data_IF_711488504249
#
_entry.id   IF_711488504249
#
_cell.length_a   1.000
_cell.length_b   1.000
_cell.length_c   1.000
_cell.angle_alpha   90.00
_cell.angle_beta   90.00
_cell.angle_gamma   90.00
#
_symmetry.space_group_name_H-M   'P 1'
#
loop_
_entity.id
_entity.type
_entity.pdbx_description
1 polymer ?
#
# COMPACT_ATOMS: atom_id res chain seq x y z
N UNK A 1 9.62 22.54 16.07
CA UNK A 1 10.49 21.75 14.96
C UNK A 1 9.15 21.55 14.02
N UNK A 2 9.90 21.94 12.44
CA UNK A 2 8.63 22.39 11.66
C UNK A 2 8.80 20.96 10.96
N UNK A 3 7.64 19.93 10.79
CA UNK A 3 6.90 19.55 10.06
C UNK A 3 6.88 19.82 8.51
N UNK A 4 7.70 19.11 7.16
CA UNK A 4 7.41 19.29 6.06
C UNK A 4 6.72 18.73 5.28
N UNK A 5 5.71 19.75 4.56
CA UNK A 5 4.42 19.70 4.40
C UNK A 5 4.65 18.86 2.63
N UNK A 6 4.06 18.22 2.32
CA UNK A 6 2.98 17.98 1.04
C UNK A 6 3.35 18.31 -0.08
N UNK A 7 4.19 17.54 -0.60
CA UNK A 7 4.29 17.47 -2.43
C UNK A 7 2.54 17.18 -3.24
N UNK A 8 2.14 18.27 -3.74
CA UNK A 8 0.98 17.65 -4.89
C UNK A 8 1.68 17.27 -6.29
N UNK A 9 1.82 16.48 -6.70
CA UNK A 9 2.21 15.95 -8.26
C UNK A 9 0.62 16.13 -8.97
N UNK A 10 0.78 17.50 -9.43
CA UNK A 10 -0.50 17.65 -10.47
C UNK A 10 -0.16 16.87 -11.63
N UNK A 11 -0.50 15.88 -11.85
CA UNK A 11 -0.23 15.84 -13.64
C UNK A 11 -1.36 16.56 -14.92
N UNK A 12 -0.18 17.12 -15.52
CA UNK A 12 -0.48 18.37 -15.93
C UNK A 12 -2.05 18.14 -17.34
N UNK A 13 -3.11 18.46 -16.75
CA UNK A 13 -3.66 19.31 -17.44
C UNK A 13 -5.34 19.82 -16.95
N UNK A 14 -4.70 20.62 -15.96
CA UNK A 14 -5.55 21.56 -15.13
C UNK A 14 -5.06 22.70 -15.02
N UNK A 15 -5.32 24.16 -15.31
CA UNK A 15 -5.07 25.31 -14.89
C UNK A 15 -5.99 25.72 -13.55
N UNK A 16 -5.19 26.11 -12.70
CA UNK A 16 -5.81 26.43 -11.36
C UNK A 16 -5.49 27.64 -11.17
N UNK A 17 -6.54 28.86 -11.19
CA UNK A 17 -6.34 29.91 -10.60
C UNK A 17 -6.43 30.09 -8.66
N UNK A 18 -5.74 30.93 -8.48
CA UNK A 18 -5.28 31.16 -6.88
C UNK A 18 -6.65 31.96 -6.68
N UNK A 19 -7.45 31.62 -5.20
CA UNK A 19 -7.34 31.82 -4.16
C UNK A 19 -8.05 31.22 -3.00
N UNK A 20 -7.24 31.48 -2.07
CA UNK A 20 -7.77 32.06 -0.67
C UNK A 20 -8.56 30.97 -0.26
N UNK A 21 -7.53 30.40 1.29
CA UNK A 21 -8.36 29.24 2.00
C UNK A 21 -9.29 28.20 2.39
N UNK A 22 -8.99 27.28 0.95
CA UNK A 22 -9.77 26.13 0.74
C UNK A 22 -9.16 24.89 1.71
N UNK A 23 -9.53 24.19 2.23
CA UNK A 23 -9.56 22.82 2.96
C UNK A 23 -9.67 22.05 1.61
N UNK A 24 -8.33 21.31 1.15
CA UNK A 24 -9.16 20.80 -0.06
C UNK A 24 -9.79 19.16 0.21
N UNK A 25 -10.91 19.55 -0.10
CA UNK A 25 -11.37 18.52 0.38
C UNK A 25 -11.42 17.58 -0.51
N UNK A 26 -11.05 16.59 -0.98
CA UNK A 26 -11.06 15.40 -1.70
C UNK A 26 -12.40 15.21 -2.19
N UNK A 27 -12.22 15.44 -3.50
CA UNK A 27 -13.48 15.41 -4.74
C UNK A 27 -13.44 14.15 -5.34
N UNK A 28 -14.90 13.49 -5.71
CA UNK A 28 -14.44 11.96 -6.55
C UNK A 28 -14.38 12.52 -7.85
N UNK A 29 -13.41 11.64 -8.62
CA UNK A 29 -12.31 12.10 -9.88
C UNK A 29 -11.26 12.58 -9.88
N UNK A 30 -10.33 12.89 -8.42
CA UNK A 30 -9.35 13.19 -8.04
C UNK A 30 -8.60 12.05 -7.79
N UNK A 31 -6.99 12.01 -8.22
CA UNK A 31 -6.08 10.80 -7.39
C UNK A 31 -5.77 11.65 -6.04
N UNK A 32 -6.07 11.20 -5.30
CA UNK A 32 -5.38 10.72 -3.56
C UNK A 32 -4.45 10.08 -3.35
N UNK A 33 -3.23 10.98 -2.68
CA UNK A 33 -2.05 10.02 -1.85
C UNK A 33 -1.65 10.40 -0.53
N UNK A 34 -1.88 8.92 0.19
CA UNK A 34 -1.20 8.97 1.81
C UNK A 34 0.03 8.25 1.85
N UNK A 35 1.02 9.14 2.35
CA UNK A 35 2.51 8.57 2.66
C UNK A 35 3.08 8.04 4.16
N UNK A 36 3.50 7.33 4.46
CA UNK A 36 3.78 6.77 6.04
C UNK A 36 4.92 8.07 5.81
N UNK A 37 5.44 8.38 7.63
CA UNK A 37 5.84 9.76 8.13
C UNK A 37 7.44 9.61 7.33
N UNK A 38 7.79 8.21 7.02
CA UNK A 38 9.10 8.11 6.67
C UNK A 38 9.26 8.81 4.99
N UNK A 39 7.68 8.69 4.61
CA UNK A 39 8.32 9.23 2.76
C UNK A 39 7.81 8.52 1.97
N UNK A 40 7.42 6.54 2.72
CA UNK A 40 7.19 5.78 2.07
C UNK A 40 5.22 5.49 1.36
N UNK A 41 5.12 5.61 -0.24
CA UNK A 41 3.24 5.68 -0.63
C UNK A 41 2.57 4.42 0.97
N UNK A 42 1.70 4.93 0.99
CA UNK A 42 0.77 3.90 1.47
C UNK A 42 -0.26 3.98 0.95
N UNK A 43 -1.18 5.06 0.29
CA UNK A 43 -2.07 4.52 -0.27
C UNK A 43 -2.39 5.49 -1.49
N UNK A 44 -3.26 4.83 -2.73
CA UNK A 44 -3.61 5.64 -3.69
C UNK A 44 -5.32 5.34 -3.94
N UNK A 45 -5.96 6.96 -3.19
CA UNK A 45 -7.27 6.53 -4.03
C UNK A 45 -7.66 7.01 -4.90
N UNK A 46 -8.20 6.39 -6.05
CA UNK A 46 -8.31 6.25 -7.23
C UNK A 46 -9.09 7.13 -7.72
N UNK A 47 -9.74 7.42 -9.27
CA UNK A 47 -10.81 8.68 -8.94
C UNK A 47 -12.15 7.80 -9.24
N UNK A 48 -12.03 6.93 -9.32
CA UNK A 48 -13.51 5.91 -9.49
C UNK A 48 -13.69 5.01 -7.98
N UNK A 49 -13.37 5.90 -7.02
CA UNK A 49 -13.37 5.45 -5.91
C UNK A 49 -12.61 3.99 -5.33
N UNK A 50 -12.08 3.13 -6.26
CA UNK A 50 -11.16 2.02 -5.47
C UNK A 50 -9.94 2.73 -4.61
N UNK A 51 -9.28 1.54 -3.95
CA UNK A 51 -8.16 2.40 -3.46
C UNK A 51 -7.29 1.19 -3.77
N UNK A 52 -5.80 2.04 -3.59
CA UNK A 52 -4.37 0.86 -3.76
C UNK A 52 -3.39 1.28 -2.22
N UNK A 53 -3.13 -0.28 -1.87
CA UNK A 53 -2.20 -0.08 -0.65
C UNK A 53 -1.21 -0.80 -0.99
N UNK A 54 -0.15 -0.07 0.05
CA UNK A 54 1.09 -0.64 -0.33
C UNK A 54 1.48 -0.94 1.28
N UNK A 55 2.51 -2.28 1.31
CA UNK A 55 3.45 -2.85 2.48
C UNK A 55 4.48 -2.52 2.23
N UNK A 56 5.58 -2.55 3.32
CA UNK A 56 7.06 -2.66 2.91
C UNK A 56 7.77 -3.24 4.61
N UNK A 57 8.70 -3.65 4.17
CA UNK A 57 9.45 -4.21 4.76
C UNK A 57 10.60 -2.88 5.36
N UNK A 58 11.53 -3.39 6.75
CA UNK A 58 12.01 -2.46 7.29
C UNK A 58 13.16 -1.59 6.32
N UNK A 59 13.86 -2.33 5.69
CA UNK A 59 14.61 -1.28 4.68
C UNK A 59 13.91 -0.82 3.30
N UNK A 60 12.57 -0.61 3.81
CA UNK A 60 11.91 0.17 2.36
C UNK A 60 11.16 -0.65 1.22
N UNK A 61 11.90 -1.84 1.38
CA UNK A 61 11.38 -2.55 0.07
C UNK A 61 9.51 -2.71 0.10
N UNK A 62 8.66 -2.53 -1.09
CA UNK A 62 7.64 -3.11 -1.14
C UNK A 62 7.27 -4.81 -1.26
N UNK A 63 6.66 -4.82 0.04
CA UNK A 63 6.47 -6.82 0.37
C UNK A 63 4.97 -6.70 0.07
N UNK A 64 3.87 -5.69 -0.35
CA UNK A 64 2.18 -6.20 -0.86
C UNK A 64 1.80 -4.85 -1.09
N UNK A 65 1.28 -4.84 -2.51
CA UNK A 65 0.37 -4.57 -2.97
C UNK A 65 -1.43 -4.79 -2.78
N UNK A 66 -2.11 -4.04 -2.15
CA UNK A 66 -3.24 -4.68 -1.98
C UNK A 66 -4.44 -3.63 -3.00
N UNK A 67 -5.08 -4.33 -3.58
CA UNK A 67 -6.04 -4.06 -4.51
C UNK A 67 -7.51 -4.63 -5.22
N UNK A 68 -8.37 -3.87 -5.19
CA UNK A 68 -9.70 -4.48 -5.46
C UNK A 68 -9.90 -6.02 -5.03
N UNK A 69 -9.43 -6.21 -3.77
CA UNK A 69 -9.59 -7.63 -2.68
C UNK A 69 -8.29 -8.55 -3.33
N UNK A 70 -7.64 -8.03 -3.89
CA UNK A 70 -6.28 -9.18 -4.35
C UNK A 70 -4.97 -8.65 -3.51
N UNK A 71 -4.23 -9.61 -2.95
CA UNK A 71 -2.83 -9.16 -2.42
C UNK A 71 -1.47 -9.79 -3.72
N UNK A 72 -1.35 -8.63 -3.86
CA UNK A 72 -0.04 -9.00 -4.92
C UNK A 72 1.24 -9.08 -3.82
N UNK A 73 1.92 -10.18 -3.35
CA UNK A 73 3.29 -10.01 -2.27
C UNK A 73 4.59 -10.43 -3.22
N UNK A 74 5.92 -9.75 -3.00
CA UNK A 74 6.75 -10.04 -3.12
C UNK A 74 8.01 -10.64 -2.33
N UNK A 75 8.74 -11.29 -2.51
CA UNK A 75 9.98 -11.91 -1.98
C UNK A 75 11.40 -11.28 -2.98
N UNK A 76 11.91 -10.91 -2.12
CA UNK A 76 13.35 -10.21 -2.60
C UNK A 76 14.66 -11.30 -2.07
N UNK A 77 15.38 -11.53 -2.71
CA UNK A 77 16.78 -11.91 -1.99
C UNK A 77 17.45 -10.32 -2.37
N UNK A 78 18.58 -10.05 -1.57
CA UNK A 78 18.89 -8.91 -1.25
C UNK A 78 18.55 -7.56 -2.18
N UNK A 79 18.72 -7.50 -2.95
CA UNK A 79 18.17 -6.21 -3.73
C UNK A 79 17.67 -6.33 -5.22
N UNK A 80 17.42 -8.19 -4.84
CA UNK A 80 16.73 -8.59 -6.13
C UNK A 80 15.54 -9.04 -6.03
N UNK A 81 14.16 -8.31 -5.85
CA UNK A 81 12.89 -9.32 -6.57
C UNK A 81 12.49 -10.58 -7.17
N UNK A 82 12.85 -11.72 -6.27
CA UNK A 82 12.52 -12.80 -6.89
C UNK A 82 11.25 -13.77 -7.07
N UNK A 83 10.48 -13.51 -6.39
CA UNK A 83 9.06 -13.82 -6.64
C UNK A 83 8.44 -13.08 -6.43
N UNK A 84 6.96 -12.67 -6.79
CA UNK A 84 5.68 -12.35 -6.87
C UNK A 84 4.75 -13.31 -7.39
N UNK A 85 3.68 -13.41 -6.21
CA UNK A 85 2.33 -14.07 -5.86
C UNK A 85 0.96 -13.32 -6.20
N UNK A 86 -0.12 -13.85 -6.38
CA UNK A 86 -1.34 -13.06 -6.19
C UNK A 86 -2.12 -14.03 -5.22
N UNK A 87 -2.55 -13.65 -4.36
CA UNK A 87 -4.04 -14.21 -3.59
C UNK A 87 -5.39 -13.35 -3.61
N UNK A 88 -6.25 -13.76 -3.20
CA UNK A 88 -7.21 -13.06 -2.68
C UNK A 88 -7.16 -12.60 -1.48
N UNK A 89 -7.79 -11.04 -0.77
CA UNK A 89 -7.42 -10.88 0.82
C UNK A 89 -8.09 -11.15 1.38
N UNK A 90 -9.11 -12.42 1.61
CA UNK A 90 -9.44 -12.86 2.55
C UNK A 90 -8.89 -14.15 2.83
N UNK A 91 -8.03 -14.49 1.56
CA UNK A 91 -7.61 -15.84 2.14
C UNK A 91 -5.41 -15.15 3.00
N UNK A 92 -5.51 -14.36 3.27
CA UNK A 92 -4.23 -13.64 4.05
C UNK A 92 -4.72 -14.14 5.46
N UNK A 93 -3.14 -14.65 5.83
CA UNK A 93 -3.32 -15.37 7.45
C UNK A 93 -3.66 -14.06 8.22
N UNK A 94 -4.63 -14.47 8.76
CA UNK A 94 -4.73 -13.10 9.97
C UNK A 94 -3.66 -13.76 10.90
N UNK A 95 -2.97 -12.36 11.81
CA UNK A 95 -2.15 -12.99 13.27
C UNK A 95 -3.11 -12.73 14.24
N UNK A 96 -3.43 -13.45 15.50
CA UNK A 96 -3.43 -12.71 16.14
C UNK A 96 -2.71 -12.59 17.43
N UNK A 97 -3.03 -11.76 18.57
CA UNK A 97 -1.84 -11.25 19.22
C UNK A 97 -2.82 -11.97 20.33
N UNK A 98 -2.23 -13.36 21.10
CA UNK A 98 -2.90 -13.08 22.51
C UNK A 98 -2.49 -12.10 23.77
N UNK A 99 -2.91 -12.52 24.96
CA UNK A 99 -2.90 -11.65 26.47
C UNK A 99 -1.45 -11.23 26.74
N UNK A 100 -0.41 -11.83 26.16
CA UNK A 100 0.70 -11.96 26.44
C UNK A 100 1.14 -11.41 25.36
N UNK A 101 1.08 -10.78 24.78
CA UNK A 101 1.57 -10.47 23.25
C UNK A 101 2.16 -11.00 22.42
N UNK A 102 2.29 -12.14 22.21
CA UNK A 102 2.60 -12.93 21.51
C UNK A 102 1.89 -13.54 19.87
N UNK A 103 2.40 -13.16 18.94
CA UNK A 103 1.64 -13.71 17.41
C UNK A 103 1.58 -15.19 17.02
N UNK A 104 0.07 -14.99 16.88
CA UNK A 104 -0.43 -16.76 16.36
C UNK A 104 -0.72 -16.24 14.82
N UNK A 105 -0.25 -17.02 14.26
CA UNK A 105 -1.26 -17.37 12.88
C UNK A 105 -2.19 -17.81 13.03
N UNK A 106 -3.62 -17.37 12.46
CA UNK A 106 -4.64 -17.71 12.36
C UNK A 106 -4.90 -18.69 11.36
N UNK A 107 -5.27 -20.05 10.83
CA UNK A 107 -5.24 -20.32 9.56
C UNK A 107 -4.37 -21.16 8.94
N UNK A 108 -3.97 -22.07 8.30
CA UNK A 108 -3.39 -22.46 7.13
C UNK A 108 -3.19 -21.77 6.18
N UNK A 109 -1.75 -21.39 5.71
CA UNK A 109 -1.28 -20.46 4.23
C UNK A 109 -1.68 -21.23 3.33
N UNK A 110 -3.18 -21.24 2.82
CA UNK A 110 -3.05 -21.93 1.22
C UNK A 110 -2.24 -20.93 0.38
N UNK A 111 -1.45 -22.14 -0.05
CA UNK A 111 -0.31 -21.65 -1.09
C UNK A 111 -0.25 -22.61 -2.72
N UNK A 112 -1.76 -22.12 -3.24
CA UNK A 112 -1.97 -22.55 -4.11
C UNK A 112 -0.64 -22.14 -5.38
N UNK A 113 -0.27 -22.75 -6.08
CA UNK A 113 0.57 -22.31 -7.17
C UNK A 113 1.81 -22.05 -6.90
N UNK A 114 2.30 -22.62 -5.73
CA UNK A 114 4.18 -22.44 -5.40
C UNK A 114 5.36 -22.51 -6.67
N UNK A 115 5.54 -21.51 -7.28
CA UNK A 115 6.63 -21.90 -8.45
C UNK A 115 8.22 -21.66 -8.31
N UNK A 116 8.88 -22.82 -7.97
CA UNK A 116 10.06 -22.48 -7.22
C UNK A 116 10.85 -22.60 -8.80
N UNK A 117 11.58 -21.62 -8.90
CA UNK A 117 12.28 -21.80 -9.82
C UNK A 117 14.11 -22.47 -9.69
N UNK A 118 15.11 -23.67 -9.73
CA UNK A 118 16.18 -23.79 -9.55
C UNK A 118 16.84 -23.39 -10.89
#
# INVERSE_FOLDING_TARGET
>A
MKTPRRGLTQHPNHEVSEESGTHIVWQTGDYAYEWYGNGMLREVRLPYGKTVRFEYDALGRRTAKLFNGHVFRYLWDGNVMVQEWQSEEKDRPQHSIDEFGRIRMLGDELVENLVTWV
#
